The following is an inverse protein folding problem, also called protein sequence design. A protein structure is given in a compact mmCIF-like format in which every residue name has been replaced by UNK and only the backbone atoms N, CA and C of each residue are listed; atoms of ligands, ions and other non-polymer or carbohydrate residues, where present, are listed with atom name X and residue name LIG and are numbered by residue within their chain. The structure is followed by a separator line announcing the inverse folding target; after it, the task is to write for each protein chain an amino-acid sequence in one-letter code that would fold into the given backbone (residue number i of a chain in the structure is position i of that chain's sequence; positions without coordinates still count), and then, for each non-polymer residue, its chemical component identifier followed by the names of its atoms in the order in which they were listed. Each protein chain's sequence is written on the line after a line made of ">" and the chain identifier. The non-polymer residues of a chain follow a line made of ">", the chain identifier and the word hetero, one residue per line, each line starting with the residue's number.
data_IF_244648887048
#
_entry.id   IF_244648887048
#
_cell.length_a   1.000
_cell.length_b   1.000
_cell.length_c   1.000
_cell.angle_alpha   90.00
_cell.angle_beta   90.00
_cell.angle_gamma   90.00
#
_symmetry.space_group_name_H-M   'P 1'
#
loop_
_entity.id
_entity.type
_entity.pdbx_description
1 polymer ?
#
# COMPACT_ATOMS: atom_id res chain seq x y z
N UNK A 1 -1.00 6.27 1.18
CA UNK A 1 -1.52 5.92 0.53
C UNK A 1 -1.92 4.41 0.79
N UNK A 2 -0.97 3.29 1.44
CA UNK A 2 -1.74 2.18 1.68
C UNK A 2 -2.84 2.30 2.29
N UNK A 3 -3.58 3.19 3.18
CA UNK A 3 -5.01 3.40 4.10
C UNK A 3 -5.83 4.13 2.69
N UNK A 4 -5.33 4.80 1.79
CA UNK A 4 -6.12 4.85 0.71
C UNK A 4 -7.07 3.74 -0.45
N UNK A 5 -5.89 2.88 -0.74
CA UNK A 5 -5.47 1.29 -1.38
C UNK A 5 -6.78 0.98 -0.75
N UNK A 6 -6.45 -0.03 0.53
CA UNK A 6 -7.43 -0.64 1.70
C UNK A 6 -8.65 0.07 1.69
N UNK A 7 -8.94 1.42 1.74
CA UNK A 7 -9.97 1.44 1.65
C UNK A 7 -10.78 1.19 0.52
N UNK A 8 -10.38 1.68 -0.95
CA UNK A 8 -10.90 1.54 -1.70
C UNK A 8 -11.19 0.31 -2.44
N UNK A 9 -10.11 -0.86 -2.23
CA UNK A 9 -10.75 -2.39 -2.33
C UNK A 9 -11.37 -2.88 -1.55
N UNK A 10 -11.92 -2.84 -0.22
CA UNK A 10 -13.02 -2.82 1.01
C UNK A 10 -13.33 -2.15 1.11
N UNK A 11 -13.57 -0.95 1.07
CA UNK A 11 -15.13 -0.38 0.69
C UNK A 11 -15.66 -0.11 2.28
N UNK A 12 -17.14 -0.15 1.56
CA UNK A 12 -17.94 -0.16 3.22
C UNK A 12 -17.35 -1.30 4.14
N UNK A 13 -16.86 -2.70 3.73
CA UNK A 13 -16.63 -3.32 4.67
C UNK A 13 -14.70 -3.50 5.29
N UNK A 14 -14.61 -2.63 5.11
CA UNK A 14 -13.24 -1.52 5.54
C UNK A 14 -13.55 -1.43 7.31
N UNK A 15 -12.59 -1.91 8.03
CA UNK A 15 -12.82 -1.73 9.50
C UNK A 15 -11.63 -0.84 10.41
N UNK A 16 -10.72 -1.50 9.90
CA UNK A 16 -9.72 -0.96 10.36
C UNK A 16 -8.09 -1.20 9.46
N UNK A 17 -7.20 -0.79 9.80
CA UNK A 17 -5.79 -0.81 9.53
C UNK A 17 -4.97 -0.20 10.18
N UNK A 18 -3.93 -1.36 10.39
CA UNK A 18 -2.83 -0.89 10.97
C UNK A 18 -1.28 -1.15 10.07
N UNK A 19 -0.74 0.13 9.56
CA UNK A 19 0.55 0.32 8.82
C UNK A 19 1.91 0.76 9.86
N UNK A 20 2.69 -0.25 9.30
CA UNK A 20 3.97 0.24 10.62
C UNK A 20 4.72 0.07 9.31
N UNK A 21 5.70 1.21 9.30
CA UNK A 21 7.16 1.77 8.46
C UNK A 21 8.27 1.62 9.43
N UNK A 22 9.14 0.82 8.86
CA UNK A 22 10.75 0.59 9.45
C UNK A 22 11.36 0.96 8.64
N UNK A 23 12.61 1.61 8.77
CA UNK A 23 13.88 1.84 7.97
C UNK A 23 14.93 1.44 8.83
N UNK A 24 15.48 0.68 8.21
CA UNK A 24 16.92 -0.17 8.34
C UNK A 24 17.77 0.84 8.66
N UNK A 25 18.78 1.86 7.40
CA UNK A 25 19.60 1.88 6.83
C UNK A 25 19.81 1.95 5.50
N UNK A 26 18.66 0.52 5.10
CA UNK A 26 19.07 0.45 2.94
C UNK A 26 18.24 -0.30 2.45
N UNK A 27 17.12 -0.67 3.76
CA UNK A 27 15.80 -1.05 3.18
C UNK A 27 14.56 -0.32 3.82
N UNK A 28 13.67 -0.01 3.27
CA UNK A 28 12.08 0.29 3.98
C UNK A 28 11.27 -1.20 4.25
N UNK A 29 10.99 -1.53 4.96
CA UNK A 29 10.17 -2.46 5.50
C UNK A 29 8.34 -2.03 5.71
N UNK A 30 7.43 -2.48 4.97
CA UNK A 30 5.98 -2.06 5.27
C UNK A 30 5.50 -3.13 5.14
N UNK A 31 4.96 -3.02 7.05
CA UNK A 31 3.86 -3.89 7.55
C UNK A 31 2.31 -3.87 7.11
N UNK A 32 1.91 -4.24 7.20
CA UNK A 32 -0.11 -3.82 7.01
C UNK A 32 -0.27 -5.09 7.42
N UNK A 33 -1.23 -4.79 8.62
CA UNK A 33 -2.51 -5.57 9.00
C UNK A 33 -3.58 -4.84 8.69
N UNK A 34 -4.85 -5.68 8.16
CA UNK A 34 -5.94 -4.92 7.94
C UNK A 34 -7.43 -5.77 8.56
N UNK A 35 -8.30 -5.48 9.27
CA UNK A 35 -9.45 -5.47 9.79
C UNK A 35 -10.68 -5.39 8.68
N UNK A 36 -11.46 -6.33 8.34
CA UNK A 36 -12.74 -6.47 7.40
C UNK A 36 -14.11 -7.04 7.50
N UNK A 37 -14.99 -6.83 7.46
CA UNK A 37 -16.26 -7.14 7.71
C UNK A 37 -15.97 -8.78 7.36
N UNK A 38 -17.32 -9.30 7.98
CA UNK A 38 -17.25 -11.37 8.18
C UNK A 38 -18.04 -11.48 6.43
N UNK A 39 -17.95 -10.43 5.61
CA UNK A 39 -18.12 -10.82 4.45
C UNK A 39 -17.57 -11.02 3.53
N UNK A 40 -16.30 -10.35 3.78
CA UNK A 40 -14.46 -10.23 2.95
C UNK A 40 -14.10 -11.92 3.21
N UNK A 41 -13.73 -12.30 2.07
CA UNK A 41 -12.84 -13.83 2.32
C UNK A 41 -11.86 -13.65 2.75
N UNK A 42 -11.57 -14.55 3.47
CA UNK A 42 -10.15 -14.02 4.54
C UNK A 42 -8.74 -14.15 2.97
N UNK A 43 -9.11 -15.17 2.23
CA UNK A 43 -7.41 -14.97 1.39
C UNK A 43 -7.94 -13.69 0.68
N UNK A 44 -8.95 -13.62 0.29
CA UNK A 44 -8.80 -11.95 -0.71
C UNK A 44 -8.62 -11.10 0.13
N UNK A 45 -8.31 -11.10 1.60
CA UNK A 45 -8.51 -10.37 2.42
C UNK A 45 -6.41 -10.06 2.83
N UNK A 46 -6.29 -10.96 2.57
CA UNK A 46 -4.95 -11.19 2.42
C UNK A 46 -4.36 -10.76 1.51
N UNK A 47 -4.67 -11.47 0.17
CA UNK A 47 -4.56 -10.95 -1.01
C UNK A 47 -4.48 -9.26 -0.97
N UNK A 48 -5.03 -8.79 -0.99
CA UNK A 48 -5.49 -6.87 -0.73
C UNK A 48 -4.14 -6.42 0.17
N UNK A 49 -4.28 -7.02 1.74
CA UNK A 49 -2.92 -6.48 2.24
C UNK A 49 -1.74 -6.71 1.90
N UNK A 50 -1.38 -7.61 1.23
CA UNK A 50 -0.05 -8.01 0.15
C UNK A 50 0.43 -7.08 -0.30
N UNK A 51 -0.68 -6.98 -1.45
CA UNK A 51 -0.86 -5.77 -2.87
C UNK A 51 -0.52 -4.38 -1.62
N UNK A 52 -1.71 -4.41 -0.62
CA UNK A 52 -1.07 -2.77 0.02
C UNK A 52 0.21 -2.49 0.73
N UNK A 53 0.72 -3.85 1.02
CA UNK A 53 2.38 -3.78 2.02
C UNK A 53 3.31 -3.43 0.12
N UNK A 54 3.35 -4.05 -0.50
CA UNK A 54 4.09 -4.10 -2.02
C UNK A 54 3.77 -2.42 -2.26
N UNK A 55 2.55 -1.82 -2.70
CA UNK A 55 2.44 -0.70 -3.00
C UNK A 55 3.30 0.81 -1.69
N UNK A 56 3.06 0.39 -0.69
CA UNK A 56 3.71 1.01 0.40
C UNK A 56 4.98 1.16 0.12
N UNK A 57 6.06 0.00 -0.04
CA UNK A 57 7.25 -0.25 -0.15
C UNK A 57 7.80 0.65 -1.57
N UNK A 58 6.95 0.23 -2.56
CA UNK A 58 7.05 0.58 -3.97
C UNK A 58 6.62 2.43 -3.93
N UNK A 59 6.06 3.12 -3.51
CA UNK A 59 6.40 4.71 -2.67
C UNK A 59 7.27 4.91 -2.05
N UNK A 60 7.72 3.84 -1.08
CA UNK A 60 9.41 4.17 -0.30
C UNK A 60 10.20 4.19 -1.62
N UNK A 61 10.34 3.06 -2.15
CA UNK A 61 11.25 2.99 -3.26
C UNK A 61 11.29 4.15 -4.34
N UNK A 62 9.83 4.83 -4.89
CA UNK A 62 9.92 5.99 -5.71
C UNK A 62 10.37 7.67 -5.27
N UNK A 63 10.13 7.54 -3.81
CA UNK A 63 10.68 8.48 -3.22
C UNK A 63 12.17 8.43 -2.80
N UNK A 64 12.73 7.57 -2.45
CA UNK A 64 14.10 6.82 -2.19
C UNK A 64 14.61 7.52 -3.79
N UNK A 65 14.41 6.82 -4.47
CA UNK A 65 14.82 7.57 -6.13
C UNK A 65 14.59 9.22 -6.68
N UNK A 66 13.92 9.25 -6.16
CA UNK A 66 13.26 11.15 -6.62
C UNK A 66 12.68 11.06 -7.87
N UNK A 67 11.64 9.95 -8.42
CA UNK A 67 11.04 9.62 -9.08
C UNK A 67 9.51 10.59 -8.70
N UNK A 68 9.01 10.26 -7.05
CA UNK A 68 8.13 11.08 -6.68
C UNK A 68 8.68 11.94 -4.73
N UNK A 69 8.19 12.91 -4.96
CA UNK A 69 8.10 13.38 -3.63
C UNK A 69 7.40 12.93 -2.15
N UNK A 70 7.36 13.42 -1.71
CA UNK A 70 5.84 13.31 -0.18
C UNK A 70 5.03 14.29 -0.85
N UNK A 71 5.97 15.56 -0.86
CA UNK A 71 4.83 16.68 -0.99
C UNK A 71 3.82 16.58 -1.98
N UNK A 72 4.04 15.67 -3.11
CA UNK A 72 3.60 15.63 -4.92
C UNK A 72 2.01 15.44 -4.35
N UNK A 73 1.49 15.42 -5.20
CA UNK A 73 0.08 15.05 -5.21
C UNK A 73 -0.27 13.83 -4.72
N UNK A 74 -1.36 13.60 -4.01
CA UNK A 74 -1.32 11.93 -3.64
C UNK A 74 -1.90 10.92 -4.60
N UNK A 75 -2.64 11.26 -5.92
CA UNK A 75 -3.29 10.60 -6.75
C UNK A 75 -2.52 10.40 -7.90
N UNK A 76 -1.46 11.31 -7.91
CA UNK A 76 -0.49 11.16 -8.86
C UNK A 76 0.63 9.97 -8.46
N UNK A 77 1.35 10.60 -7.19
CA UNK A 77 2.09 8.73 -6.52
C UNK A 77 1.21 7.77 -6.16
N UNK A 78 0.01 7.49 -6.20
CA UNK A 78 -0.87 6.47 -6.39
C UNK A 78 -0.41 5.94 -7.86
N UNK A 79 -0.86 6.47 -8.72
CA UNK A 79 -0.84 5.97 -9.93
C UNK A 79 0.68 5.66 -10.59
N UNK A 80 1.83 6.39 -10.16
CA UNK A 80 3.24 5.73 -10.20
C UNK A 80 3.35 4.60 -10.11
N UNK A 81 3.10 4.27 -8.40
CA UNK A 81 3.22 3.13 -8.19
C UNK A 81 2.55 2.15 -8.32
N UNK A 82 1.30 1.97 -8.17
CA UNK A 82 0.39 0.93 -9.14
C UNK A 82 1.03 0.60 -10.47
N UNK A 83 1.45 1.66 -11.30
CA UNK A 83 2.01 1.53 -12.88
C UNK A 83 3.46 0.78 -12.59
N UNK A 84 4.16 1.06 -11.49
CA UNK A 84 5.53 0.31 -11.40
C UNK A 84 5.51 -1.30 -10.69
N UNK A 85 4.00 -1.51 -9.84
CA UNK A 85 3.88 -2.66 -9.46
C UNK A 85 3.12 -3.28 -11.25
N UNK A 86 2.65 -3.11 -11.63
CA UNK A 86 1.85 -3.60 -13.20
C UNK A 86 3.37 -4.10 -13.92
N UNK A 87 4.16 -3.41 -14.24
CA UNK A 87 5.49 -3.58 -15.17
C UNK A 87 6.67 -4.68 -13.90
N UNK A 88 6.35 -4.73 -12.73
CA UNK A 88 7.38 -5.71 -12.32
C UNK A 88 6.34 -7.24 -12.03
N UNK A 89 5.51 -7.42 -12.22
CA UNK A 89 4.48 -8.70 -12.11
C UNK A 89 4.27 -9.39 -14.15
#
# INVERSE_FOLDING_TARGET
>A
MVYEYLSRELGEEFVEAEVEVAFDGNSVTVSVEAGAGALVDEDRLREIVDKAAELGITVADLVKEGAVQPSDDRRHVLREALKRIRESA
#
